data_IF_877486064590
#
_entry.id   IF_877486064590
#
_cell.length_a   1.000
_cell.length_b   1.000
_cell.length_c   1.000
_cell.angle_alpha   90.00
_cell.angle_beta   90.00
_cell.angle_gamma   90.00
#
_symmetry.space_group_name_H-M   'P 1'
#
loop_
_entity.id
_entity.type
_entity.pdbx_description
1 polymer ?
#
# COMPACT_ATOMS: atom_id res chain seq x y z
N UNK A 1 -0.76 20.44 29.19
CA UNK A 1 0.45 20.15 28.46
C UNK A 1 0.13 18.90 27.60
N UNK A 2 -0.26 17.70 28.65
CA UNK A 2 -0.15 16.19 27.73
C UNK A 2 -0.99 16.07 26.57
N UNK A 3 -2.51 16.57 26.79
CA UNK A 3 -3.25 16.79 25.53
C UNK A 3 -2.97 17.64 24.42
N UNK A 4 -1.76 18.68 24.31
CA UNK A 4 -1.61 19.48 23.10
C UNK A 4 -0.93 19.07 22.28
N UNK A 5 0.46 18.22 23.41
CA UNK A 5 1.15 17.32 23.11
C UNK A 5 0.45 15.93 22.20
N UNK A 6 -0.53 15.48 22.48
CA UNK A 6 -0.89 14.34 21.84
C UNK A 6 -2.12 15.37 20.46
N UNK A 7 -2.33 16.19 20.41
CA UNK A 7 -3.02 16.82 19.37
C UNK A 7 -1.82 16.92 18.58
N UNK A 8 -1.10 17.50 18.60
CA UNK A 8 0.09 17.68 17.90
C UNK A 8 1.04 16.65 16.88
N UNK A 9 0.70 15.18 17.64
CA UNK A 9 1.02 13.68 17.30
C UNK A 9 0.14 13.43 16.77
N UNK A 10 -1.31 13.53 16.26
CA UNK A 10 -2.44 12.92 15.64
C UNK A 10 -1.98 13.88 14.96
N UNK A 11 -2.20 15.14 14.55
CA UNK A 11 -2.12 16.07 13.37
C UNK A 11 -0.97 15.57 12.47
N UNK A 12 0.16 15.00 13.02
CA UNK A 12 1.45 14.99 12.12
C UNK A 12 0.80 13.04 11.45
N UNK A 13 0.59 12.46 12.48
CA UNK A 13 0.01 11.10 11.75
C UNK A 13 -1.06 10.98 10.91
N UNK A 14 -2.16 12.32 11.20
CA UNK A 14 -3.06 11.91 10.13
C UNK A 14 -2.75 12.74 8.59
N UNK A 15 -1.54 13.54 8.57
CA UNK A 15 -1.19 13.64 7.24
C UNK A 15 -0.44 12.34 6.27
N UNK A 16 -0.50 11.19 6.92
CA UNK A 16 0.16 10.06 6.02
C UNK A 16 -1.29 9.17 5.96
N UNK A 17 -2.96 9.78 6.44
CA UNK A 17 -3.85 8.42 6.64
C UNK A 17 -4.32 8.81 4.96
N UNK A 18 -4.29 9.36 4.21
CA UNK A 18 -4.14 9.96 2.26
C UNK A 18 -3.46 8.35 1.71
N UNK A 19 -1.98 8.42 2.18
CA UNK A 19 -0.80 7.39 2.11
C UNK A 19 -1.37 6.36 2.27
N UNK A 20 -2.08 6.28 3.43
CA UNK A 20 -2.63 4.34 4.31
C UNK A 20 -4.17 4.05 2.92
N UNK A 21 -4.85 5.03 2.86
CA UNK A 21 -5.91 4.49 2.62
C UNK A 21 -5.65 4.61 0.75
N UNK A 22 -4.32 4.95 0.23
CA UNK A 22 -4.40 4.67 -1.36
C UNK A 22 -3.68 3.58 -1.54
N UNK A 23 -2.69 2.56 -0.09
CA UNK A 23 -2.23 1.82 -0.42
C UNK A 23 -3.49 0.91 0.18
N UNK A 24 -4.24 0.86 0.61
CA UNK A 24 -5.55 -0.60 1.31
C UNK A 24 -5.88 -0.49 -0.56
N UNK A 25 -6.53 0.58 -0.85
CA UNK A 25 -7.02 0.73 -2.34
C UNK A 25 -6.55 -0.18 -3.75
N UNK A 26 -4.76 0.06 -3.10
CA UNK A 26 -3.88 -0.65 -4.16
C UNK A 26 -3.91 -2.20 -4.00
N UNK A 27 -4.30 -2.77 -2.83
CA UNK A 27 -4.40 -3.79 -2.30
C UNK A 27 -5.84 -4.75 -2.76
N UNK A 28 -7.13 -4.10 -2.49
CA UNK A 28 -8.42 -4.00 -3.31
C UNK A 28 -8.94 -4.07 -4.45
N UNK A 29 -8.50 -3.00 -4.94
CA UNK A 29 -8.84 -3.02 -6.94
C UNK A 29 -7.75 -3.30 -7.63
N UNK A 30 -6.53 -2.96 -7.31
CA UNK A 30 -5.23 -3.83 -7.79
C UNK A 30 -4.92 -4.91 -7.55
N UNK A 31 -5.31 -5.74 -6.73
CA UNK A 31 -4.59 -7.12 -6.50
C UNK A 31 -6.01 -8.08 -5.95
N UNK A 32 -7.25 -7.68 -5.72
CA UNK A 32 -8.52 -7.98 -5.54
C UNK A 32 -9.02 -8.87 -4.06
N UNK A 33 -7.91 -7.87 -3.72
CA UNK A 33 -8.04 -7.97 -1.86
C UNK A 33 -9.06 -7.14 -1.37
N UNK A 34 -10.28 -7.20 -1.83
CA UNK A 34 -11.58 -6.58 -1.12
C UNK A 34 -12.41 -7.46 -0.56
N UNK A 35 -12.85 -8.74 -0.58
CA UNK A 35 -13.30 -10.11 0.20
C UNK A 35 -12.77 -11.01 -0.07
N UNK A 36 -12.23 -11.80 1.09
CA UNK A 36 -11.52 -13.11 1.20
C UNK A 36 -12.87 -14.08 0.75
N UNK A 37 -13.00 -15.07 0.11
CA UNK A 37 -13.81 -15.91 -0.14
C UNK A 37 -13.39 -17.17 0.11
N UNK A 38 -12.04 -17.47 0.88
CA UNK A 38 -11.47 -18.60 1.52
C UNK A 38 -11.97 -18.69 3.05
N UNK A 39 -11.99 -20.28 3.27
CA UNK A 39 -12.52 -20.22 4.90
C UNK A 39 -11.75 -20.94 5.95
N UNK A 40 -11.64 -20.50 7.11
CA UNK A 40 -10.96 -20.76 8.27
C UNK A 40 -9.18 -20.01 7.73
N UNK A 41 -8.82 -19.64 9.26
CA UNK A 41 -7.47 -18.99 9.32
C UNK A 41 -6.68 -19.05 8.57
N UNK A 42 -6.31 -20.48 7.93
CA UNK A 42 -5.07 -20.82 6.54
C UNK A 42 -5.43 -20.12 5.75
N UNK A 43 -6.90 -20.31 5.21
CA UNK A 43 -7.60 -19.94 3.84
C UNK A 43 -7.66 -18.21 3.67
N UNK A 44 -7.70 -17.61 5.07
CA UNK A 44 -7.38 -16.09 4.80
C UNK A 44 -5.91 -15.79 4.92
N UNK A 45 -5.34 -16.19 5.29
CA UNK A 45 -3.38 -15.83 5.24
C UNK A 45 -3.13 -16.26 3.98
N UNK A 46 -3.15 -17.41 3.66
CA UNK A 46 -3.35 -17.48 1.77
C UNK A 46 -3.86 -16.65 0.65
N UNK A 47 -4.69 -15.92 1.60
CA UNK A 47 -5.60 -14.69 0.27
C UNK A 47 -4.53 -13.42 0.46
N UNK A 48 -4.46 -13.46 1.60
CA UNK A 48 -3.61 -12.12 2.21
C UNK A 48 -2.37 -12.08 1.72
N UNK A 49 -1.50 -13.22 1.64
CA UNK A 49 -0.34 -13.54 1.19
C UNK A 49 -0.06 -12.77 0.05
N UNK A 50 -0.88 -14.07 -1.11
CA UNK A 50 -1.24 -13.65 -2.54
C UNK A 50 -1.09 -11.98 -2.88
N UNK A 51 -1.80 -11.24 -1.86
CA UNK A 51 -2.53 -10.00 -2.36
C UNK A 51 -1.00 -8.59 -2.04
N UNK A 52 -0.40 -9.31 -1.23
CA UNK A 52 1.06 -8.51 -0.30
C UNK A 52 1.72 -8.97 -1.63
N UNK A 53 1.97 -10.15 -1.72
CA UNK A 53 2.90 -10.79 -3.21
C UNK A 53 2.50 -10.03 -4.42
N UNK A 54 2.03 -10.00 -5.05
CA UNK A 54 1.56 -9.25 -5.80
C UNK A 54 1.44 -7.72 -5.84
N UNK A 55 1.43 -7.41 -4.99
CA UNK A 55 1.66 -5.80 -5.13
C UNK A 55 3.01 -5.47 -4.63
N UNK A 56 3.95 -6.05 -3.82
CA UNK A 56 5.13 -6.08 -3.89
C UNK A 56 6.17 -6.65 -5.62
N UNK A 57 5.81 -7.45 -6.11
CA UNK A 57 5.99 -7.73 -7.64
C UNK A 57 5.98 -6.26 -8.33
N UNK A 58 4.72 -6.00 -8.28
CA UNK A 58 4.28 -4.31 -8.96
C UNK A 58 5.07 -3.15 -8.43
N UNK A 59 5.68 -2.96 -7.41
CA UNK A 59 6.22 -2.29 -6.95
C UNK A 59 7.78 -2.78 -7.44
N UNK A 60 8.42 -3.78 -7.40
CA UNK A 60 9.57 -4.18 -7.95
C UNK A 60 9.89 -3.81 -9.04
N UNK A 61 9.09 -4.28 -10.55
CA UNK A 61 8.81 -3.89 -11.79
C UNK A 61 8.65 -2.41 -11.69
N UNK A 62 8.20 -1.69 -11.14
CA UNK A 62 8.23 -0.22 -11.23
C UNK A 62 9.62 0.44 -11.18
N UNK A 63 10.74 -0.56 -10.05
CA UNK A 63 11.82 -0.10 -9.45
C UNK A 63 12.96 0.24 -10.57
N UNK A 64 12.68 -1.19 -11.37
CA UNK A 64 13.37 -1.55 -12.60
C UNK A 64 12.96 -0.91 -13.72
N UNK A 65 11.80 0.05 -14.19
CA UNK A 65 11.23 0.55 -15.34
C UNK A 65 11.92 2.07 -14.57
N UNK A 66 11.77 2.19 -13.66
CA UNK A 66 12.51 3.57 -13.22
C UNK A 66 13.87 4.01 -13.40
N UNK A 67 14.50 2.54 -13.43
CA UNK A 67 16.10 2.33 -13.37
C UNK A 67 16.66 2.59 -15.17
N UNK A 68 15.65 1.74 -15.80
CA UNK A 68 16.10 1.88 -17.31
C UNK A 68 15.14 3.08 -17.88
N UNK A 69 14.33 3.24 -17.56
CA UNK A 69 13.40 4.53 -18.37
C UNK A 69 12.60 5.58 -17.36
N UNK A 70 13.56 6.41 -16.56
CA UNK A 70 13.05 7.00 -15.63
C UNK A 70 11.75 8.32 -15.73
N UNK A 71 11.55 8.64 -17.45
CA UNK A 71 10.47 9.16 -17.63
C UNK A 71 9.37 9.13 -18.22
N UNK A 72 9.61 7.78 -18.52
CA UNK A 72 8.32 6.76 -18.84
C UNK A 72 7.25 6.95 -17.41
N UNK A 73 5.83 6.45 -17.76
CA UNK A 73 4.69 6.92 -17.39
C UNK A 73 4.34 5.51 -16.30
N UNK A 74 5.52 4.51 -16.72
CA UNK A 74 5.19 3.24 -16.00
C UNK A 74 5.96 3.60 -14.31
N UNK A 75 7.63 4.47 -14.77
CA UNK A 75 8.39 4.58 -13.32
C UNK A 75 7.58 5.63 -12.86
N UNK A 76 6.53 6.45 -13.12
CA UNK A 76 6.09 7.44 -12.16
C UNK A 76 5.65 7.07 -10.83
N UNK A 77 5.96 7.25 -9.63
CA UNK A 77 5.15 7.31 -8.38
C UNK A 77 4.67 8.68 -7.54
N UNK A 78 3.45 8.91 -7.28
CA UNK A 78 3.44 10.11 -6.02
C UNK A 78 3.67 9.44 -4.80
N UNK A 79 4.14 8.31 -4.58
CA UNK A 79 4.56 7.46 -3.42
C UNK A 79 5.97 8.09 -2.49
N UNK A 80 6.05 9.19 -1.89
CA UNK A 80 7.51 8.74 -1.35
C UNK A 80 8.13 7.76 -1.00
N UNK A 81 9.59 7.26 -0.87
CA UNK A 81 9.45 6.27 -0.48
C UNK A 81 9.70 6.08 0.58
#
# INVERSE_FOLDING_TARGET
AQSTAASVTFRAAKQRHPGIESAIGGLQSGNGQKRCRDRGELGLERYLALGILGRNLHTFGRLLIQSEAPQSEAARTQRAA
#
